data_IF_928014398529
#
_entry.id   IF_928014398529
#
_cell.length_a   1.000
_cell.length_b   1.000
_cell.length_c   1.000
_cell.angle_alpha   90.00
_cell.angle_beta   90.00
_cell.angle_gamma   90.00
#
_symmetry.space_group_name_H-M   'P 1'
#
loop_
_entity.id
_entity.type
_entity.pdbx_description
1 polymer ?
#
# COMPACT_ATOMS: atom_id res chain seq x y z
N UNK A 1 3.89 5.56 9.64
CA UNK A 1 4.59 7.64 9.56
C UNK A 1 5.50 7.85 8.61
N UNK A 2 5.79 6.80 8.52
CA UNK A 2 7.03 6.89 6.48
C UNK A 2 6.64 7.24 5.52
N UNK A 3 5.43 5.97 5.08
CA UNK A 3 4.39 6.57 3.56
C UNK A 3 3.72 7.71 3.52
N UNK A 4 3.11 8.38 4.77
CA UNK A 4 2.22 9.86 4.69
C UNK A 4 3.49 10.74 5.12
N UNK A 5 4.50 10.58 5.57
CA UNK A 5 5.75 11.25 5.23
C UNK A 5 5.87 11.73 3.72
N UNK A 6 6.21 10.59 3.20
CA UNK A 6 6.80 10.66 1.87
C UNK A 6 5.26 11.57 1.01
N UNK A 7 4.21 10.98 1.03
CA UNK A 7 3.59 12.09 0.45
C UNK A 7 3.67 13.33 1.03
N UNK A 8 3.48 13.75 2.20
CA UNK A 8 3.67 15.08 2.47
C UNK A 8 4.40 16.15 2.18
N UNK A 9 5.73 15.34 1.68
CA UNK A 9 6.86 15.66 1.22
C UNK A 9 7.08 15.54 -0.19
N UNK A 10 6.39 15.10 -1.31
CA UNK A 10 5.78 14.98 -2.44
C UNK A 10 5.15 16.03 -3.01
N UNK A 11 3.92 16.81 -2.35
CA UNK A 11 3.57 17.53 -2.57
C UNK A 11 3.70 19.01 -2.35
N UNK A 12 4.94 19.19 -1.73
CA UNK A 12 5.68 20.90 -0.85
C UNK A 12 4.67 21.33 -0.47
N UNK A 13 4.05 20.72 0.65
CA UNK A 13 2.88 21.56 1.38
C UNK A 13 3.32 22.58 2.11
N UNK A 14 3.44 23.72 2.23
CA UNK A 14 3.93 24.86 3.74
C UNK A 14 3.23 24.58 5.26
N UNK A 15 4.40 24.09 5.69
CA UNK A 15 4.33 24.56 7.32
C UNK A 15 3.76 25.51 7.66
N UNK A 16 2.87 25.61 8.22
CA UNK A 16 2.24 26.86 8.87
C UNK A 16 2.32 26.61 10.57
N UNK A 17 2.67 28.26 11.23
CA UNK A 17 2.85 27.82 12.46
C UNK A 17 1.72 27.92 13.25
N UNK A 18 1.87 27.45 14.40
CA UNK A 18 0.61 26.67 15.37
C UNK A 18 1.05 27.94 16.61
N UNK A 19 -0.21 29.00 17.05
CA UNK A 19 -0.50 29.49 17.75
C UNK A 19 -1.09 29.13 18.59
N UNK A 20 -2.44 28.77 18.62
CA UNK A 20 -3.20 28.61 19.60
C UNK A 20 -4.50 27.10 18.60
N UNK A 21 -4.64 26.16 19.68
CA UNK A 21 -5.84 24.78 19.37
C UNK A 21 -7.12 25.64 19.12
N UNK A 22 -7.29 26.93 19.65
CA UNK A 22 -8.52 27.42 18.98
C UNK A 22 -8.54 27.91 17.84
N UNK A 23 -7.81 28.22 17.06
CA UNK A 23 -7.65 29.08 15.54
C UNK A 23 -7.80 28.06 14.57
N UNK A 24 -8.05 26.41 15.14
CA UNK A 24 -8.77 25.75 13.78
C UNK A 24 -10.78 25.63 13.60
N UNK A 25 -10.92 26.68 14.86
CA UNK A 25 -11.84 27.30 14.31
C UNK A 25 -12.42 27.30 12.93
N UNK A 26 -11.26 28.38 12.25
CA UNK A 26 -11.32 28.98 11.11
C UNK A 26 -11.49 27.73 9.79
N UNK A 27 -10.42 26.42 10.34
CA UNK A 27 -10.08 25.03 9.37
C UNK A 27 -11.73 24.19 9.06
N UNK A 28 -12.37 24.44 10.50
CA UNK A 28 -13.74 24.19 10.88
C UNK A 28 -14.89 24.13 9.54
N UNK A 29 -14.18 24.75 8.64
CA UNK A 29 -15.07 24.94 7.39
C UNK A 29 -14.84 23.45 6.46
N UNK A 30 -13.60 23.41 6.53
CA UNK A 30 -13.57 22.25 5.52
C UNK A 30 -13.68 20.82 6.26
N UNK A 31 -14.83 20.29 5.72
CA UNK A 31 -15.15 19.08 6.22
C UNK A 31 -14.70 18.07 4.90
N UNK A 32 -13.28 18.07 5.12
CA UNK A 32 -12.65 17.45 3.94
C UNK A 32 -11.74 16.63 4.71
N UNK A 33 -11.44 15.27 4.15
CA UNK A 33 -10.37 14.04 4.50
C UNK A 33 -9.21 14.78 3.99
N UNK A 34 -8.22 14.94 5.27
CA UNK A 34 -6.85 14.99 4.83
C UNK A 34 -5.23 14.12 5.38
N UNK A 35 -4.61 14.58 4.95
CA UNK A 35 -3.14 14.01 5.50
C UNK A 35 -2.42 15.07 6.25
N UNK A 36 -1.86 14.63 7.25
CA UNK A 36 -1.73 16.14 8.27
C UNK A 36 -0.37 15.72 8.66
N UNK A 37 0.45 16.18 8.48
CA UNK A 37 1.99 16.51 9.60
C UNK A 37 1.82 17.24 10.42
N UNK A 38 2.38 17.49 11.78
CA UNK A 38 3.34 18.12 12.46
C UNK A 38 4.31 17.84 13.04
N UNK A 39 5.16 19.33 12.74
CA UNK A 39 6.33 19.48 12.63
C UNK A 39 6.56 20.26 13.97
N UNK A 40 8.39 20.43 14.44
CA UNK A 40 9.33 21.45 15.51
C UNK A 40 9.73 21.85 14.53
N UNK A 41 10.83 23.07 15.37
CA UNK A 41 12.21 23.64 15.37
C UNK A 41 12.41 24.05 16.64
N UNK A 42 13.98 23.82 16.85
CA UNK A 42 14.12 24.39 18.30
C UNK A 42 15.00 25.50 18.21
N UNK A 43 15.29 26.00 19.39
CA UNK A 43 16.83 27.56 19.11
C UNK A 43 17.86 27.30 18.00
N UNK A 44 18.39 26.03 18.44
CA UNK A 44 19.85 25.92 17.56
C UNK A 44 19.42 24.98 16.09
N UNK A 45 18.57 24.87 16.01
CA UNK A 45 17.78 24.41 14.60
C UNK A 45 17.04 24.98 14.07
N UNK A 46 16.98 26.03 13.07
CA UNK A 46 15.35 26.53 12.47
C UNK A 46 14.73 25.58 11.58
N UNK A 47 14.94 24.50 11.21
CA UNK A 47 14.95 23.56 9.82
C UNK A 47 13.50 22.99 10.75
N UNK A 48 12.47 22.52 10.06
CA UNK A 48 11.31 21.64 10.68
C UNK A 48 11.42 20.56 10.45
N UNK A 49 11.58 19.93 11.22
CA UNK A 49 11.34 18.26 12.11
C UNK A 49 9.96 17.92 12.50
N UNK A 50 9.44 16.62 11.65
CA UNK A 50 8.32 16.17 11.90
C UNK A 50 8.19 15.26 12.84
N UNK A 51 7.59 15.75 13.88
CA UNK A 51 7.18 14.72 14.93
C UNK A 51 6.02 13.58 14.77
N UNK A 52 5.33 13.78 13.65
CA UNK A 52 3.95 13.46 13.63
C UNK A 52 3.44 13.45 12.01
N UNK A 53 2.61 12.24 11.81
CA UNK A 53 1.71 12.76 10.38
C UNK A 53 1.01 11.13 10.68
N UNK A 54 -0.13 11.68 9.92
CA UNK A 54 -1.58 11.08 9.59
C UNK A 54 -2.51 11.06 8.49
N UNK A 55 -3.37 10.20 8.39
CA UNK A 55 -4.30 10.22 7.53
C UNK A 55 -5.18 10.25 8.10
N UNK A 56 -6.07 11.36 8.48
CA UNK A 56 -7.48 12.06 8.82
C UNK A 56 -8.67 11.45 7.80
N UNK A 57 -8.55 10.23 7.71
CA UNK A 57 -10.00 9.47 6.74
C UNK A 57 -11.43 9.74 7.51
N UNK A 58 -11.32 9.97 8.27
CA UNK A 58 -12.81 9.47 9.00
C UNK A 58 -12.87 10.85 9.69
N UNK A 59 -12.43 12.05 10.57
CA UNK A 59 -12.53 12.44 10.69
C UNK A 59 -12.26 14.19 10.20
N UNK A 60 -13.05 15.54 10.49
CA UNK A 60 -12.99 16.41 9.51
C UNK A 60 -11.54 17.05 9.81
N UNK A 61 -10.49 17.41 9.33
CA UNK A 61 -8.91 17.97 9.61
C UNK A 61 -9.15 18.95 10.38
N UNK A 62 -10.20 20.14 10.91
CA UNK A 62 -9.79 20.61 11.60
C UNK A 62 -10.75 20.38 12.81
N UNK A 63 -11.46 19.23 13.04
CA UNK A 63 -11.29 18.90 14.45
C UNK A 63 -10.30 17.66 14.99
N UNK A 64 -10.14 16.98 13.89
CA UNK A 64 -9.09 16.14 14.02
C UNK A 64 -7.76 17.13 15.12
N UNK A 65 -7.13 18.10 14.25
CA UNK A 65 -5.94 18.74 14.42
C UNK A 65 -6.47 19.78 15.93
N UNK A 66 -7.82 19.82 16.20
CA UNK A 66 -8.13 20.62 17.47
C UNK A 66 -7.60 19.44 18.48
N UNK A 67 -8.31 18.71 18.47
CA UNK A 67 -8.16 17.35 19.40
C UNK A 67 -6.44 17.25 19.62
N UNK A 68 -5.99 17.17 18.74
CA UNK A 68 -4.57 16.66 18.52
C UNK A 68 -3.52 17.67 19.86
N UNK A 69 -4.05 18.87 19.25
CA UNK A 69 -3.33 20.22 20.17
C UNK A 69 -4.11 20.58 21.27
N UNK A 70 -5.02 19.96 21.63
CA UNK A 70 -5.75 20.45 23.05
C UNK A 70 -5.07 19.77 24.52
N UNK A 71 -4.45 21.16 25.05
CA UNK A 71 -3.85 20.21 26.28
C UNK A 71 -4.83 19.53 27.00
N UNK A 72 -6.05 19.63 27.19
CA UNK A 72 -7.25 18.59 28.26
C UNK A 72 -6.88 17.25 27.26
N UNK A 73 -6.39 17.08 26.39
CA UNK A 73 -6.28 15.52 25.87
C UNK A 73 -5.13 14.95 25.15
N UNK A 74 -4.94 13.63 25.36
CA UNK A 74 -3.29 13.17 25.80
C UNK A 74 -3.09 13.12 25.00
N UNK A 75 -2.70 14.09 23.37
CA UNK A 75 -2.12 14.06 22.69
C UNK A 75 -1.44 15.37 22.48
N UNK A 76 -2.62 16.37 23.25
CA UNK A 76 -1.95 18.05 23.52
C UNK A 76 -1.09 17.77 24.32
N UNK A 77 -1.50 17.51 25.65
CA UNK A 77 -0.53 17.01 27.04
C UNK A 77 0.98 16.59 26.35
N UNK A 78 0.94 15.93 25.43
CA UNK A 78 2.28 15.69 25.30
C UNK A 78 3.16 16.35 23.93
N UNK A 79 2.47 17.01 23.42
CA UNK A 79 3.16 18.61 22.79
C UNK A 79 3.29 19.36 23.49
N UNK A 80 3.14 19.49 24.77
CA UNK A 80 3.17 20.73 26.00
C UNK A 80 4.83 20.12 26.68
N UNK A 81 4.35 18.65 26.72
CA UNK A 81 5.11 18.21 27.72
C UNK A 81 6.54 18.59 26.78
N UNK A 82 6.23 17.88 26.08
CA UNK A 82 7.67 18.23 23.96
C UNK A 82 7.88 19.91 24.30
N UNK A 83 7.21 20.87 24.42
CA UNK A 83 8.03 22.08 24.26
C UNK A 83 7.99 21.99 25.44
N UNK A 84 8.09 22.29 26.34
CA UNK A 84 8.63 22.63 27.86
C UNK A 84 9.61 21.49 28.26
N UNK A 85 9.81 20.48 27.92
CA UNK A 85 11.09 19.51 28.69
C UNK A 85 12.01 19.10 27.17
N UNK A 86 11.65 18.96 26.03
CA UNK A 86 12.48 19.33 24.85
C UNK A 86 12.87 20.59 24.69
N UNK A 87 12.42 21.73 24.80
CA UNK A 87 12.62 23.21 24.57
C UNK A 87 12.30 23.16 23.08
N UNK A 88 11.10 22.76 22.43
CA UNK A 88 10.47 23.29 21.01
C UNK A 88 10.32 24.77 20.80
N UNK A 89 11.16 25.34 19.93
CA UNK A 89 11.19 26.89 19.99
C UNK A 89 9.46 27.08 19.64
N UNK A 90 9.07 26.59 18.39
CA UNK A 90 8.35 26.77 17.42
C UNK A 90 7.40 25.33 17.13
N UNK A 91 5.95 25.33 17.09
CA UNK A 91 5.07 24.35 16.91
C UNK A 91 4.77 24.46 15.13
N UNK A 92 4.56 23.43 14.50
CA UNK A 92 3.87 23.81 13.04
C UNK A 92 2.99 22.64 12.83
N UNK A 93 2.16 22.51 11.33
CA UNK A 93 1.62 22.18 11.30
C UNK A 93 1.50 21.94 9.78
N UNK A 94 1.05 21.09 8.77
CA UNK A 94 0.52 21.04 7.36
C UNK A 94 -0.37 19.75 6.92
N UNK A 95 -0.74 20.43 5.93
CA UNK A 95 -2.27 18.75 5.71
C UNK A 95 -2.29 19.08 4.09
N UNK A 96 -2.24 18.23 3.41
CA UNK A 96 -3.27 17.71 1.94
C UNK A 96 -4.28 17.31 2.19
N UNK A 97 -5.30 18.14 1.40
CA UNK A 97 -6.84 17.67 1.44
C UNK A 97 -6.37 16.40 0.44
N UNK A 98 -7.65 15.61 0.51
CA UNK A 98 -7.37 14.34 0.08
C UNK A 98 -9.47 13.77 -0.29
N UNK A 99 -9.41 13.41 -1.43
CA UNK A 99 -10.73 12.45 -1.54
C UNK A 99 -11.19 11.33 -0.77
N UNK A 100 -12.27 11.04 -0.66
CA UNK A 100 -12.52 9.88 0.06
C UNK A 100 -11.96 8.41 -0.51
N UNK A 101 -12.27 8.73 -1.88
CA UNK A 101 -11.34 7.93 -3.37
C UNK A 101 -10.18 7.86 -2.68
N UNK A 102 -9.47 9.08 -2.26
CA UNK A 102 -7.58 8.73 -1.93
C UNK A 102 -7.53 7.95 -0.52
N UNK A 103 -8.24 8.13 0.70
CA UNK A 103 -7.78 8.23 1.98
C UNK A 103 -8.45 6.34 1.76
N UNK A 104 -9.43 6.12 0.87
CA UNK A 104 -9.58 4.16 0.82
C UNK A 104 -8.08 3.71 -0.10
N UNK A 105 -8.02 4.77 -1.19
CA UNK A 105 -6.93 3.84 -1.47
C UNK A 105 -5.67 3.68 -0.60
N UNK A 106 -5.01 5.07 0.37
CA UNK A 106 -4.33 4.70 1.54
C UNK A 106 -4.86 3.66 2.62
N UNK A 107 -5.96 2.89 3.12
CA UNK A 107 -6.29 2.30 3.50
C UNK A 107 -5.77 0.96 2.68
N UNK A 108 -6.46 1.22 1.74
CA UNK A 108 -5.99 -0.29 0.68
C UNK A 108 -4.50 -0.84 0.96
N UNK A 109 -3.42 0.52 1.17
CA UNK A 109 -2.24 0.05 0.96
C UNK A 109 -1.70 -0.61 2.54
N UNK A 110 -2.45 0.41 3.36
CA UNK A 110 -1.66 0.26 4.37
C UNK A 110 -1.88 -0.72 5.49
N UNK A 111 -3.63 -0.86 5.57
CA UNK A 111 -4.17 -1.84 6.65
C UNK A 111 -4.76 -2.88 6.45
N UNK A 112 -4.99 -3.17 4.60
CA UNK A 112 -5.22 -4.35 4.24
C UNK A 112 -4.63 -5.00 3.66
N UNK A 113 -4.16 -6.30 4.25
CA UNK A 113 -3.16 -7.54 3.99
C UNK A 113 -2.89 -8.12 2.36
N UNK A 114 -2.60 -8.76 1.83
CA UNK A 114 -2.24 -9.46 0.86
C UNK A 114 -2.61 -10.64 0.44
N UNK A 115 -3.25 -10.85 0.20
CA UNK A 115 -3.83 -12.47 -0.06
C UNK A 115 -3.48 -13.42 -1.51
N UNK A 116 -2.92 -14.65 -0.82
CA UNK A 116 -1.91 -14.77 -2.00
C UNK A 116 -3.00 -16.12 -3.16
N UNK A 117 -2.58 -15.58 -4.14
CA UNK A 117 -3.36 -16.72 -5.18
C UNK A 117 -2.76 -18.05 -5.95
N UNK A 118 -3.59 -18.87 -5.23
CA UNK A 118 -3.37 -20.05 -5.79
C UNK A 118 -3.03 -21.00 -7.06
N UNK A 119 -2.10 -20.96 -7.86
CA UNK A 119 -2.35 -21.76 -8.73
C UNK A 119 -2.90 -23.30 -9.06
N UNK A 120 -2.86 -23.90 -10.12
CA UNK A 120 -3.71 -25.32 -10.26
C UNK A 120 -3.33 -25.95 -11.43
N UNK A 121 -2.33 -27.02 -12.12
CA UNK A 121 -2.35 -27.60 -12.78
C UNK A 121 -3.50 -28.70 -13.24
N UNK A 122 -4.62 -28.15 -14.33
CA UNK A 122 -5.78 -28.43 -14.86
C UNK A 122 -5.03 -29.94 -15.38
N UNK A 123 -5.65 -31.30 -14.91
CA UNK A 123 -4.87 -32.49 -14.83
C UNK A 123 -6.09 -32.97 -16.13
N UNK A 124 -5.45 -33.67 -16.69
CA UNK A 124 -5.56 -33.78 -18.04
C UNK A 124 -5.79 -33.27 -19.41
N UNK A 125 -5.70 -32.02 -19.58
CA UNK A 125 -5.41 -30.23 -20.32
C UNK A 125 -3.82 -30.01 -20.35
N UNK A 126 -3.59 -30.17 -21.75
CA UNK A 126 -1.93 -29.75 -22.36
C UNK A 126 -1.62 -28.81 -21.41
N UNK A 127 -0.91 -28.65 -20.75
CA UNK A 127 -0.24 -27.86 -20.15
C UNK A 127 -0.44 -26.74 -19.35
N UNK A 128 -1.50 -26.33 -19.26
CA UNK A 128 -1.88 -24.91 -18.81
C UNK A 128 -2.44 -24.78 -17.30
N UNK A 129 -1.17 -24.22 -16.96
CA UNK A 129 -1.76 -23.67 -15.41
C UNK A 129 -2.73 -22.57 -15.40
N UNK A 130 -3.52 -22.62 -14.16
CA UNK A 130 -4.87 -21.76 -14.07
C UNK A 130 -4.69 -20.91 -12.59
N UNK A 131 -5.04 -19.68 -12.42
CA UNK A 131 -4.95 -19.21 -10.92
C UNK A 131 -6.25 -19.32 -10.40
N UNK A 132 -6.52 -19.66 -9.47
CA UNK A 132 -7.59 -19.98 -8.45
C UNK A 132 -7.60 -18.94 -7.26
N UNK A 133 -9.05 -17.82 -7.78
CA UNK A 133 -8.83 -17.09 -6.97
C UNK A 133 -9.73 -17.00 -5.20
N UNK A 134 -9.82 -16.53 -4.56
CA UNK A 134 -9.96 -17.03 -2.68
C UNK A 134 -11.36 -16.70 -3.24
N UNK A 135 -12.24 -17.83 -2.69
CA UNK A 135 -13.68 -17.32 -2.35
C UNK A 135 -13.89 -16.10 -1.96
N UNK A 136 -14.85 -15.90 -1.20
CA UNK A 136 -15.35 -14.51 -0.46
C UNK A 136 -14.96 -13.17 -1.36
N UNK A 137 -14.25 -12.99 -2.64
CA UNK A 137 -14.52 -11.85 -3.30
C UNK A 137 -15.53 -11.09 -3.68
N UNK A 138 -16.17 -9.82 -2.64
CA UNK A 138 -17.14 -8.84 -3.26
C UNK A 138 -17.72 -9.08 -3.99
N UNK A 139 -19.34 -8.92 -4.18
CA UNK A 139 -19.73 -8.32 -5.42
C UNK A 139 -20.44 -7.28 -5.45
N UNK A 140 -19.57 -6.31 -4.77
CA UNK A 140 -19.45 -5.12 -4.56
C UNK A 140 -18.51 -3.83 -5.54
N UNK A 141 -18.78 -2.56 -5.62
CA UNK A 141 -18.04 -1.83 -6.35
C UNK A 141 -16.54 -1.57 -5.44
N UNK A 142 -15.46 -1.20 -5.79
CA UNK A 142 -14.65 -0.94 -4.85
C UNK A 142 -12.83 -0.97 -5.67
N UNK A 143 -11.98 -0.33 -4.83
CA UNK A 143 -10.56 -0.64 -5.15
C UNK A 143 -10.08 -2.02 -4.97
N UNK A 144 -8.70 -2.03 -6.18
CA UNK A 144 -8.66 -3.71 -6.17
C UNK A 144 -6.75 -3.64 -6.40
N UNK A 145 -5.95 -4.05 -5.71
CA UNK A 145 -4.31 -4.53 -6.02
C UNK A 145 -3.95 -5.57 -6.33
N UNK A 146 -2.97 -5.63 -7.39
CA UNK A 146 -2.79 -6.69 -7.54
C UNK A 146 -0.90 -6.88 -7.24
N UNK A 147 -0.36 -7.55 -6.61
CA UNK A 147 1.26 -7.50 -6.51
C UNK A 147 1.59 -9.22 -6.89
N UNK A 148 2.91 -8.95 -6.81
CA UNK A 148 3.84 -9.74 -7.26
C UNK A 148 5.33 -10.40 -6.23
N UNK A 149 5.49 -11.65 -5.49
CA UNK A 149 7.05 -11.92 -5.39
C UNK A 149 7.75 -12.33 -6.29
N UNK A 150 8.91 -12.09 -6.63
CA UNK A 150 9.74 -13.01 -7.49
C UNK A 150 10.60 -14.55 -6.37
N UNK A 151 10.30 -15.23 -6.94
CA UNK A 151 10.52 -16.77 -6.25
C UNK A 151 12.02 -16.98 -6.65
N UNK A 152 12.51 -16.70 -5.46
CA UNK A 152 14.29 -17.20 -5.73
C UNK A 152 14.53 -18.53 -5.57
N UNK A 153 15.09 -18.68 -7.10
CA UNK A 153 15.33 -20.21 -7.40
C UNK A 153 16.38 -20.79 -6.13
N UNK A 154 15.51 -22.21 -5.80
CA UNK A 154 16.72 -22.35 -4.80
C UNK A 154 17.90 -22.66 -5.40
N UNK A 155 18.74 -22.59 -4.80
CA UNK A 155 20.33 -22.90 -5.36
C UNK A 155 20.43 -23.99 -5.78
N UNK A 156 20.92 -24.57 -7.18
CA UNK A 156 21.44 -25.42 -7.95
C UNK A 156 22.06 -26.78 -6.65
N UNK A 157 21.11 -27.61 -5.51
CA UNK A 157 21.58 -28.97 -5.31
C UNK A 157 22.35 -29.59 -5.80
N UNK A 158 23.97 -29.02 -5.54
CA UNK A 158 24.77 -29.87 -6.12
C UNK A 158 24.68 -31.79 -6.26
N UNK A 159 25.24 -32.52 -6.62
CA UNK A 159 25.22 -33.83 -6.66
C UNK A 159 26.01 -34.49 -5.61
N UNK A 160 25.66 -34.77 -4.42
CA UNK A 160 25.86 -34.99 -3.17
C UNK A 160 27.19 -35.62 -2.64
N UNK A 161 27.58 -35.39 -1.85
CA UNK A 161 28.41 -37.02 -0.93
C UNK A 161 28.44 -36.46 0.11
N UNK A 162 27.61 -38.00 1.04
CA UNK A 162 27.17 -38.16 2.35
C UNK A 162 28.48 -38.01 3.44
N UNK A 163 28.30 -37.65 4.58
CA UNK A 163 28.95 -36.84 5.87
C UNK A 163 30.28 -37.73 6.54
N UNK A 164 30.82 -36.45 7.04
CA UNK A 164 31.57 -36.69 8.11
C UNK A 164 31.83 -35.74 9.70
N UNK A 165 30.99 -36.64 10.45
CA UNK A 165 31.13 -35.88 12.15
C UNK A 165 32.20 -35.27 12.67
N UNK A 166 32.00 -34.08 12.90
CA UNK A 166 32.83 -33.71 14.25
C UNK A 166 32.27 -32.72 15.04
N UNK A 167 31.53 -32.81 16.27
CA UNK A 167 31.35 -31.47 17.30
C UNK A 167 32.65 -30.78 17.41
N UNK A 168 32.27 -29.97 18.88
CA UNK A 168 31.26 -28.90 18.91
C UNK A 168 31.52 -27.65 18.78
N UNK A 169 30.76 -26.49 19.22
CA UNK A 169 30.75 -24.99 18.91
C UNK A 169 29.50 -24.45 19.51
N UNK A 170 29.17 -23.28 20.67
CA UNK A 170 28.22 -22.78 21.27
C UNK A 170 27.59 -21.84 21.12
N UNK A 171 26.65 -21.64 20.55
CA UNK A 171 26.00 -20.15 20.23
C UNK A 171 26.00 -19.29 21.44
N UNK A 172 27.15 -18.29 20.63
CA UNK A 172 26.67 -17.13 21.23
C UNK A 172 25.49 -16.41 22.06
N UNK A 173 24.89 -15.74 22.74
CA UNK A 173 23.87 -15.03 23.12
C UNK A 173 24.12 -13.92 22.54
N UNK A 174 24.16 -13.21 20.67
CA UNK A 174 23.95 -11.59 20.37
C UNK A 174 23.05 -11.39 19.35
N UNK A 175 22.03 -10.72 19.81
CA UNK A 175 21.43 -9.83 18.68
C UNK A 175 21.03 -10.22 17.35
N UNK A 176 20.39 -10.50 16.80
CA UNK A 176 19.08 -9.47 16.81
C UNK A 176 18.00 -10.02 15.88
N UNK A 177 16.97 -10.15 16.18
CA UNK A 177 15.69 -10.48 15.93
C UNK A 177 15.61 -9.52 14.14
N UNK A 178 16.16 -10.44 13.71
CA UNK A 178 15.51 -10.19 12.23
C UNK A 178 14.30 -10.89 12.15
N UNK A 179 13.01 -10.11 12.04
CA UNK A 179 11.93 -10.84 11.40
C UNK A 179 12.02 -11.30 9.77
N UNK A 180 12.20 -12.28 10.10
CA UNK A 180 11.68 -13.35 8.90
C UNK A 180 11.25 -13.01 7.16
N UNK A 181 12.22 -13.78 6.41
CA UNK A 181 12.40 -13.48 5.19
C UNK A 181 11.21 -13.75 4.72
N UNK A 182 10.14 -12.59 4.45
CA UNK A 182 9.29 -12.50 3.87
C UNK A 182 9.49 -11.84 2.65
N UNK A 183 9.49 -12.56 1.29
CA UNK A 183 9.64 -11.53 0.39
C UNK A 183 8.89 -9.83 0.25
N UNK A 184 8.85 -9.10 0.15
CA UNK A 184 8.32 -7.90 0.36
C UNK A 184 7.10 -7.39 -0.96
N UNK A 185 5.76 -8.01 -1.15
CA UNK A 185 5.07 -8.05 -2.21
C UNK A 185 5.18 -6.64 -2.75
N UNK A 186 5.44 -6.71 -4.20
CA UNK A 186 5.65 -5.67 -5.02
C UNK A 186 4.56 -5.37 -5.81
N UNK A 187 3.36 -3.97 -5.85
CA UNK A 187 2.99 -3.46 -6.23
C UNK A 187 2.87 -3.66 -7.81
N UNK A 188 2.41 -4.17 -8.64
CA UNK A 188 2.31 -3.67 -10.58
C UNK A 188 0.59 -3.14 -10.72
N UNK A 189 -0.14 -3.50 -9.80
CA UNK A 189 -1.46 -2.86 -10.79
C UNK A 189 -2.40 -2.39 -9.57
N UNK A 190 -2.86 -1.28 -10.05
CA UNK A 190 -4.39 -0.93 -9.17
C UNK A 190 -5.55 -1.06 -9.66
N UNK A 191 -6.37 -1.51 -10.03
CA UNK A 191 -7.80 -1.65 -10.25
C UNK A 191 -9.00 -0.96 -9.71
N UNK A 192 -9.84 0.09 -10.72
CA UNK A 192 -11.22 1.11 -10.04
C UNK A 192 -12.11 -0.08 -10.48
N UNK A 193 -13.03 -1.02 -9.58
CA UNK A 193 -13.89 -1.36 -10.00
C UNK A 193 -15.06 -0.61 -9.87
N UNK A 194 -15.70 0.18 -10.64
CA UNK A 194 -16.78 1.19 -11.06
C UNK A 194 -17.64 0.59 -11.62
N UNK A 195 -17.67 0.20 -13.13
CA UNK A 195 -18.25 -0.33 -13.71
C UNK A 195 -19.36 -1.77 -13.73
N UNK A 196 -17.94 -2.32 -12.72
CA UNK A 196 -18.43 -3.72 -12.51
C UNK A 196 -17.99 -4.07 -10.80
N UNK A 197 -18.50 -5.57 -10.44
CA UNK A 197 -17.94 -5.66 -9.14
C UNK A 197 -16.58 -6.02 -9.20
N UNK A 198 -15.84 -6.12 -7.83
CA UNK A 198 -14.83 -6.04 -7.43
C UNK A 198 -14.65 -7.88 -7.93
N UNK A 199 -15.46 -8.73 -7.47
CA UNK A 199 -15.57 -10.02 -8.34
C UNK A 199 -15.32 -10.43 -9.86
N UNK A 200 -16.13 -9.41 -10.19
CA UNK A 200 -15.90 -9.40 -11.86
C UNK A 200 -15.04 -8.84 -12.74
N UNK A 201 -13.86 -8.08 -11.74
CA UNK A 201 -12.80 -7.30 -12.70
C UNK A 201 -12.04 -8.56 -12.23
N UNK A 202 -11.77 -8.80 -10.93
CA UNK A 202 -10.84 -10.29 -10.98
C UNK A 202 -10.43 -10.95 -11.53
N UNK A 203 -12.32 -11.70 -11.54
CA UNK A 203 -12.37 -12.74 -12.40
C UNK A 203 -11.98 -12.82 -13.76
N UNK A 204 -11.98 -11.69 -14.51
CA UNK A 204 -11.58 -11.32 -15.97
C UNK A 204 -10.15 -10.81 -15.88
N UNK A 205 -9.63 -10.35 -14.98
CA UNK A 205 -7.98 -10.60 -15.00
C UNK A 205 -7.44 -11.97 -15.11
N UNK A 206 -8.15 -12.99 -13.81
CA UNK A 206 -7.30 -14.44 -13.59
C UNK A 206 -7.83 -15.58 -14.64
N UNK A 207 -9.54 -15.33 -15.11
CA UNK A 207 -9.60 -16.57 -15.44
C UNK A 207 -10.34 -15.98 -17.24
N UNK A 208 -9.99 -15.23 -17.56
CA UNK A 208 -10.48 -14.58 -18.89
C UNK A 208 -9.84 -15.45 -20.40
N UNK A 209 -10.92 -16.74 -20.48
CA UNK A 209 -10.63 -17.22 -21.49
C UNK A 209 -10.49 -17.09 -23.02
N UNK A 210 -10.02 -17.29 -23.89
CA UNK A 210 -9.41 -16.79 -25.32
C UNK A 210 -10.50 -16.79 -25.73
N UNK A 211 -12.01 -16.90 -25.28
CA UNK A 211 -13.87 -16.98 -26.27
C UNK A 211 -14.46 -15.97 -25.58
N UNK A 212 -14.13 -15.05 -24.74
CA UNK A 212 -14.94 -13.72 -24.68
C UNK A 212 -14.50 -12.25 -24.17
N UNK A 213 -13.57 -12.39 -25.63
CA UNK A 213 -13.52 -11.04 -25.75
C UNK A 213 -14.13 -10.41 -26.34
N UNK A 214 -14.97 -9.39 -25.69
CA UNK A 214 -16.09 -8.62 -26.85
C UNK A 214 -14.99 -7.40 -27.34
N UNK A 215 -14.24 -7.87 -28.51
CA UNK A 215 -13.88 -7.11 -29.30
C UNK A 215 -12.84 -6.04 -28.64
N UNK A 216 -12.04 -6.68 -28.15
CA UNK A 216 -10.78 -6.06 -27.23
C UNK A 216 -9.36 -6.61 -27.18
N UNK A 217 -8.54 -6.48 -27.40
CA UNK A 217 -7.10 -6.78 -26.59
C UNK A 217 -7.05 -6.44 -24.96
N UNK A 218 -6.74 -8.18 -24.80
CA UNK A 218 -6.18 -8.35 -23.29
C UNK A 218 -5.18 -6.75 -22.55
N UNK A 219 -5.84 -6.72 -21.26
CA UNK A 219 -5.02 -5.48 -20.70
C UNK A 219 -3.50 -5.94 -20.55
N UNK A 220 -2.69 -5.20 -20.18
CA UNK A 220 -1.39 -5.53 -19.96
C UNK A 220 -0.80 -6.35 -18.85
N UNK A 221 -2.23 -6.34 -17.47
CA UNK A 221 -1.41 -7.21 -16.29
C UNK A 221 -2.26 -8.49 -16.67
N UNK A 222 -3.51 -8.42 -17.09
CA UNK A 222 -4.13 -9.62 -17.51
C UNK A 222 -2.83 -10.58 -19.29
N UNK A 223 -2.00 -9.97 -19.62
CA UNK A 223 -1.07 -10.46 -20.47
C UNK A 223 0.31 -10.91 -19.84
N UNK A 224 0.61 -10.41 -18.50
CA UNK A 224 1.36 -10.69 -17.70
C UNK A 224 1.06 -12.05 -16.86
N UNK A 225 -0.26 -11.84 -16.41
CA UNK A 225 -0.72 -13.39 -15.57
C UNK A 225 -0.93 -14.27 -16.33
N UNK A 226 -1.31 -14.57 -17.85
CA UNK A 226 -1.33 -15.45 -18.40
C UNK A 226 0.27 -15.94 -18.76
N UNK A 227 1.27 -14.74 -18.50
CA UNK A 227 2.47 -15.24 -19.01
C UNK A 227 3.36 -16.38 -17.97
N UNK A 228 2.63 -15.55 -17.12
CA UNK A 228 3.44 -16.17 -15.81
C UNK A 228 2.73 -18.06 -15.51
N UNK A 229 1.57 -18.26 -15.60
CA UNK A 229 0.85 -19.08 -15.97
C UNK A 229 1.58 -20.45 -17.19
N UNK A 230 1.64 -20.23 -18.49
CA UNK A 230 2.08 -20.81 -19.48
C UNK A 230 4.14 -20.91 -19.32
N UNK A 231 4.01 -20.31 -18.74
CA UNK A 231 5.28 -20.45 -18.57
C UNK A 231 5.69 -21.63 -17.63
N UNK A 232 5.23 -22.24 -16.67
CA UNK A 232 5.05 -23.33 -16.37
C UNK A 232 4.88 -24.50 -16.95
N UNK A 233 3.78 -24.18 -18.06
CA UNK A 233 3.73 -25.67 -19.06
C UNK A 233 4.51 -25.75 -20.11
N UNK A 234 5.36 -24.86 -20.24
CA UNK A 234 6.55 -25.28 -20.96
C UNK A 234 8.21 -25.69 -20.43
N UNK A 235 7.74 -25.32 -19.23
CA UNK A 235 9.43 -25.59 -18.83
C UNK A 235 9.29 -26.43 -17.52
N UNK A 236 8.23 -27.19 -17.04
CA UNK A 236 7.72 -28.04 -16.10
C UNK A 236 8.30 -27.54 -14.40
N UNK A 237 8.84 -26.16 -14.59
CA UNK A 237 9.52 -25.56 -13.57
C UNK A 237 8.15 -24.74 -12.57
N UNK A 238 8.85 -24.26 -11.56
CA UNK A 238 8.12 -23.29 -10.49
C UNK A 238 7.82 -22.05 -11.03
N UNK A 239 6.48 -21.65 -10.14
CA UNK A 239 6.32 -20.39 -10.79
C UNK A 239 7.62 -19.36 -10.89
N UNK A 240 7.65 -18.66 -11.68
CA UNK A 240 8.97 -17.72 -11.76
C UNK A 240 8.63 -16.14 -10.65
N UNK A 241 7.04 -15.95 -10.71
CA UNK A 241 6.68 -15.15 -9.49
C UNK A 241 5.54 -15.53 -8.84
N UNK A 242 5.27 -15.22 -7.42
CA UNK A 242 3.89 -15.40 -6.71
C UNK A 242 3.12 -14.30 -6.86
N UNK A 243 1.87 -14.59 -6.70
CA UNK A 243 0.49 -13.38 -7.14
C UNK A 243 -0.58 -13.04 -6.06
N UNK A 244 -0.20 -12.11 -5.82
CA UNK A 244 -0.82 -11.51 -4.26
C UNK A 244 -2.30 -10.76 -5.04
N UNK A 245 -3.52 -10.49 -4.17
CA UNK A 245 -4.37 -9.36 -4.06
C UNK A 245 -4.51 -9.13 -3.14
N UNK A 246 -5.64 -7.65 -3.31
CA UNK A 246 -6.22 -7.37 -2.19
C UNK A 246 -6.95 -6.06 -2.90
N UNK A 247 -8.41 -5.77 -1.69
CA UNK A 247 -9.20 -5.19 -2.38
C UNK A 247 -9.79 -4.36 -0.99
N UNK A 248 -10.79 -3.50 -1.30
CA UNK A 248 -11.69 -2.36 -0.15
C UNK A 248 -13.16 -2.37 -0.75
N UNK A 249 -13.76 -2.45 -0.64
CA UNK A 249 -15.26 -2.02 -0.81
C UNK A 249 -15.34 -0.47 -0.55
N UNK A 250 -15.63 0.33 -1.58
CA UNK A 250 -16.13 1.95 -1.58
C UNK A 250 -17.59 2.05 -2.67
N UNK A 251 -18.21 2.63 -2.00
CA UNK A 251 -19.37 3.45 -2.85
C UNK A 251 -18.73 4.14 -3.97
N UNK A 252 -19.78 3.73 -4.83
CA UNK A 252 -19.82 4.03 -6.25
C UNK A 252 -19.84 5.70 -6.52
N UNK A 253 -20.35 6.16 -5.40
CA UNK A 253 -20.62 7.55 -5.57
C UNK A 253 -19.01 8.48 -5.01
N UNK A 254 -18.34 7.51 -4.13
CA UNK A 254 -16.88 8.36 -4.21
C UNK A 254 -15.68 7.64 -4.99
N UNK A 255 -15.87 6.37 -5.64
CA UNK A 255 -14.82 5.57 -6.63
C UNK A 255 -14.69 6.85 -7.63
N UNK A 256 -13.43 6.99 -8.22
CA UNK A 256 -12.45 7.81 -9.08
C UNK A 256 -12.50 9.08 -8.91
N UNK A 257 -12.63 9.37 -8.24
CA UNK A 257 -12.09 11.19 -7.43
C UNK A 257 -11.26 11.11 -7.12
N UNK A 258 -10.66 12.36 -7.81
CA UNK A 258 -9.09 12.16 -7.25
C UNK A 258 -8.01 11.73 -7.94
N UNK A 259 -6.64 11.46 -7.80
CA UNK A 259 -5.24 11.04 -8.50
C UNK A 259 -4.98 9.37 -7.81
N UNK A 260 -6.08 8.13 -7.97
CA UNK A 260 -5.84 7.13 -7.29
C UNK A 260 -4.74 6.67 -7.63
N UNK A 261 -4.11 6.26 -8.85
CA UNK A 261 -2.79 5.92 -9.32
C UNK A 261 -1.58 6.38 -8.51
N UNK A 262 -1.70 8.02 -9.03
CA UNK A 262 -0.53 8.74 -8.66
C UNK A 262 -0.48 8.77 -6.86
N UNK A 263 -1.29 8.85 -6.12
CA UNK A 263 -1.30 8.93 -4.73
C UNK A 263 -0.94 7.58 -4.14
N UNK A 264 -1.54 6.28 -4.77
CA UNK A 264 -0.91 5.34 -4.25
C UNK A 264 1.30 5.00 -5.24
N UNK A 265 1.30 5.42 -6.03
CA UNK A 265 2.68 5.82 -6.28
C UNK A 265 3.57 6.26 -5.20
N UNK A 266 3.58 7.62 -5.20
CA UNK A 266 3.89 8.49 -3.95
C UNK A 266 4.17 7.41 -2.64
N UNK A 267 2.51 6.69 -2.89
CA UNK A 267 2.92 6.33 -1.54
C UNK A 267 3.79 5.11 -1.35
N UNK A 268 3.66 4.43 -2.25
CA UNK A 268 4.95 3.05 -2.53
C UNK A 268 6.28 3.65 -2.90
N UNK A 269 6.20 4.73 -3.46
CA UNK A 269 7.64 5.61 -3.97
C UNK A 269 7.88 4.65 -5.06
N UNK A 270 7.34 4.03 -6.05
CA UNK A 270 7.71 4.00 -7.48
C UNK A 270 6.29 4.22 -8.24
N UNK A 271 6.46 3.69 -9.01
CA UNK A 271 5.79 3.86 -10.49
C UNK A 271 4.78 2.29 -10.60
N UNK A 272 3.55 1.66 -10.97
CA UNK A 272 3.15 0.89 -11.26
C UNK A 272 3.26 0.28 -12.74
N UNK A 273 3.83 -0.72 -12.85
CA UNK A 273 4.22 -1.55 -14.43
C UNK A 273 2.98 -1.55 -15.00
N UNK A 274 1.64 -1.66 -14.57
CA UNK A 274 0.79 -2.12 -15.54
C UNK A 274 -0.82 -0.88 -15.44
N UNK A 275 -0.31 -0.10 -14.90
CA UNK A 275 -1.24 1.06 -14.75
C UNK A 275 -1.32 2.45 -15.91
N UNK A 276 -0.19 2.12 -16.80
CA UNK A 276 0.11 3.03 -17.70
C UNK A 276 -1.09 2.52 -18.47
N UNK A 277 -2.15 3.21 -19.37
CA UNK A 277 -2.23 3.86 -20.14
C UNK A 277 -1.76 3.93 -21.70
N UNK A 278 -1.81 2.22 -22.08
CA UNK A 278 -0.93 2.42 -23.28
C UNK A 278 -1.39 3.89 -24.19
N UNK A 279 -0.27 4.87 -24.13
CA UNK A 279 -0.78 6.44 -24.93
C UNK A 279 -0.45 6.33 -25.83
N UNK A 280 -0.97 5.57 -26.91
CA UNK A 280 -1.53 6.05 -28.36
C UNK A 280 -2.72 6.70 -29.03
#
# INVERSE_FOLDING_TARGET
MQNVVRILESVQVKWEHFQTWTDFSRLHLSNKLAIFGVGYNTRWREEIRYHYAEISSQVPLGKRLREYFNPEKAEGRVIMTKVQKMNWKNVYYKFLDITISEARCLELHMEVDWIPIAQSRVAGCSGSSQYLLPGGIPKTYGLYAIGYEELKAAPPSGPGDHPSSTEPSEPDLSSTLEEGAGGKVTYCYLGIAEDRTLQQCLFQHFQSSSKHYGRGEPSAITKFLLGNCNVQSKEGGSPRVAIYIKFIEVELDFLSAGSLVECLEIAIGYSLKFNKKDTL
#
